data_IF_276360738406
#
_entry.id   IF_276360738406
#
_cell.length_a   1.000
_cell.length_b   1.000
_cell.length_c   1.000
_cell.angle_alpha   90.00
_cell.angle_beta   90.00
_cell.angle_gamma   90.00
#
_symmetry.space_group_name_H-M   'P 1'
#
loop_
_entity.id
_entity.type
_entity.pdbx_description
1 polymer ?
#
# COMPACT_ATOMS: atom_id res chain seq x y z
N UNK A 1 11.51 -7.36 28.17
CA UNK A 1 12.49 -7.18 27.81
C UNK A 1 13.83 -7.53 27.04
N UNK A 2 13.58 -6.47 26.13
CA UNK A 2 14.97 -6.45 25.12
C UNK A 2 14.65 -4.87 24.44
N UNK A 3 15.96 -4.06 24.66
CA UNK A 3 15.87 -3.03 23.65
C UNK A 3 17.60 -2.96 23.47
N UNK A 4 18.50 -2.13 22.49
CA UNK A 4 17.58 -1.82 21.19
C UNK A 4 19.08 -1.70 19.89
N UNK A 5 18.02 -1.62 19.49
CA UNK A 5 18.84 -1.66 17.94
C UNK A 5 18.32 -0.10 17.56
N UNK A 6 19.16 1.08 17.17
CA UNK A 6 19.28 2.27 16.77
C UNK A 6 19.92 2.12 15.68
N UNK A 7 19.41 2.02 14.24
CA UNK A 7 19.75 2.84 13.05
C UNK A 7 18.85 3.64 12.58
N UNK A 8 19.74 4.74 12.14
CA UNK A 8 19.25 6.39 11.34
C UNK A 8 18.45 6.08 9.87
N UNK A 9 17.35 6.69 10.12
CA UNK A 9 16.82 7.20 8.88
C UNK A 9 17.35 7.77 7.49
N UNK A 10 16.77 6.84 6.44
CA UNK A 10 17.07 8.16 5.58
C UNK A 10 15.94 7.51 4.85
N UNK A 11 14.73 8.55 3.71
CA UNK A 11 13.76 8.94 3.30
C UNK A 11 13.55 7.46 2.21
N UNK A 12 12.68 6.91 2.61
CA UNK A 12 12.36 5.88 1.66
C UNK A 12 10.61 6.32 0.97
N UNK A 13 10.63 7.66 0.57
CA UNK A 13 9.31 6.98 -0.56
C UNK A 13 9.96 7.02 -2.07
N UNK A 14 9.43 5.68 -2.13
CA UNK A 14 9.52 4.66 -3.40
C UNK A 14 9.01 2.98 -2.91
N UNK A 15 8.05 2.34 -3.65
CA UNK A 15 7.66 0.95 -3.80
C UNK A 15 7.03 0.62 -2.27
N UNK A 16 5.48 0.81 -2.47
CA UNK A 16 4.48 -0.23 -1.40
C UNK A 16 3.92 -0.69 -2.54
N UNK A 17 3.78 -1.72 -2.91
CA UNK A 17 3.56 -2.62 -4.47
C UNK A 17 1.87 -2.88 -3.40
N UNK A 18 0.67 -2.36 -3.63
CA UNK A 18 -0.75 -3.04 -3.70
C UNK A 18 -1.34 -4.12 -4.04
N UNK A 19 -2.19 -4.80 -3.35
CA UNK A 19 -2.12 -6.22 -3.63
C UNK A 19 -3.94 -6.38 -3.91
N UNK A 20 -4.04 -6.80 -5.30
CA UNK A 20 -5.54 -7.98 -5.11
C UNK A 20 -5.28 -9.00 -4.83
N UNK A 21 -6.37 -10.21 -3.96
CA UNK A 21 -6.18 -11.31 -3.99
C UNK A 21 -7.79 -11.77 -4.85
N UNK A 22 -7.26 -12.80 -5.69
CA UNK A 22 -8.27 -13.32 -5.98
C UNK A 22 -8.55 -14.77 -5.83
N UNK A 23 -9.81 -14.98 -5.45
CA UNK A 23 -10.05 -16.68 -4.95
C UNK A 23 -11.18 -17.48 -5.46
N UNK A 24 -10.78 -18.33 -5.87
CA UNK A 24 -12.20 -19.32 -6.79
C UNK A 24 -12.38 -20.78 -5.92
N UNK A 25 -13.34 -21.06 -5.72
CA UNK A 25 -13.60 -22.26 -4.86
C UNK A 25 -14.83 -23.19 -5.44
N UNK A 26 -14.59 -24.21 -6.00
CA UNK A 26 -15.76 -24.56 -6.31
C UNK A 26 -16.37 -25.81 -5.16
N UNK A 27 -17.53 -25.71 -5.42
CA UNK A 27 -17.91 -26.74 -4.17
C UNK A 27 -17.85 -28.29 -4.28
N UNK A 28 -17.84 -29.12 -3.57
CA UNK A 28 -17.98 -28.80 -1.79
C UNK A 28 -16.38 -29.06 -1.84
N UNK A 29 -16.65 -28.25 -0.84
CA UNK A 29 -14.90 -27.84 -0.10
C UNK A 29 -14.94 -28.65 1.16
N UNK A 30 -14.25 -29.75 1.19
CA UNK A 30 -13.50 -30.57 2.36
C UNK A 30 -11.60 -30.39 1.83
N UNK A 31 -11.15 -30.03 3.09
CA UNK A 31 -9.66 -30.45 2.63
C UNK A 31 -8.41 -30.00 1.66
N UNK A 32 -9.06 -29.46 0.72
CA UNK A 32 -8.49 -29.45 -0.21
C UNK A 32 -7.39 -27.75 0.15
N UNK A 33 -6.02 -28.37 -0.22
CA UNK A 33 -5.13 -27.07 -0.16
C UNK A 33 -5.06 -26.06 -0.83
N UNK A 34 -5.09 -24.58 -0.61
CA UNK A 34 -5.64 -24.05 -1.22
C UNK A 34 -4.06 -23.83 -2.47
N UNK A 35 -4.34 -23.47 -3.91
CA UNK A 35 -3.19 -23.78 -4.79
C UNK A 35 -3.04 -21.91 -4.92
N UNK A 36 -1.90 -21.21 -5.06
CA UNK A 36 -1.36 -20.37 -4.92
C UNK A 36 -0.66 -19.62 -6.14
N UNK A 37 -0.90 -18.70 -6.88
CA UNK A 37 -0.54 -17.89 -8.09
C UNK A 37 -0.16 -16.21 -7.37
N UNK A 38 1.01 -16.12 -8.04
CA UNK A 38 1.41 -14.54 -8.29
C UNK A 38 1.67 -14.16 -9.20
N UNK A 39 0.95 -12.90 -9.40
CA UNK A 39 1.03 -12.18 -11.02
C UNK A 39 1.08 -10.93 -10.84
N UNK A 40 2.48 -10.95 -11.53
CA UNK A 40 3.62 -9.46 -10.62
C UNK A 40 4.40 -8.82 -12.37
N UNK A 41 4.13 -7.94 -12.64
CA UNK A 41 4.75 -7.56 -13.75
C UNK A 41 6.29 -7.56 -13.80
N UNK A 42 7.03 -7.79 -12.70
CA UNK A 42 8.42 -7.53 -12.11
C UNK A 42 9.38 -9.26 -11.83
N UNK A 43 9.81 -9.93 -12.38
CA UNK A 43 10.29 -11.13 -12.30
C UNK A 43 11.34 -11.33 -11.18
N UNK A 44 11.66 -9.72 -10.82
CA UNK A 44 12.82 -9.82 -9.44
C UNK A 44 12.06 -10.24 -8.00
N UNK A 45 10.61 -10.43 -8.48
CA UNK A 45 10.09 -10.74 -7.26
C UNK A 45 10.09 -12.22 -6.73
N UNK A 46 10.74 -13.29 -7.57
CA UNK A 46 10.48 -14.39 -7.82
C UNK A 46 11.85 -14.88 -7.79
N UNK A 47 13.10 -14.17 -8.23
CA UNK A 47 14.74 -14.92 -8.65
C UNK A 47 15.71 -14.33 -7.38
N UNK A 48 15.97 -15.06 -6.40
CA UNK A 48 17.07 -14.82 -5.96
C UNK A 48 18.01 -14.90 -6.68
N UNK A 49 18.89 -13.58 -6.44
CA UNK A 49 20.50 -13.07 -7.15
C UNK A 49 20.75 -12.11 -5.50
N UNK A 50 21.71 -12.66 -5.53
CA UNK A 50 23.11 -12.26 -4.56
C UNK A 50 23.12 -10.78 -4.31
N UNK A 51 23.04 -10.55 -2.67
CA UNK A 51 23.90 -9.65 -2.39
C UNK A 51 23.94 -8.27 -2.66
N UNK A 52 23.90 -7.34 -1.37
CA UNK A 52 24.12 -5.47 -2.15
C UNK A 52 23.37 -4.83 -2.89
N UNK A 53 21.47 -5.17 -3.08
CA UNK A 53 21.42 -4.34 -2.95
C UNK A 53 20.13 -4.25 -1.85
N UNK A 54 19.39 -3.12 -1.27
CA UNK A 54 18.38 -3.00 -0.08
C UNK A 54 17.05 -2.81 -1.09
N UNK A 55 17.30 -3.70 -1.69
CA UNK A 55 15.56 -4.43 -2.20
C UNK A 55 15.07 -4.82 -0.75
N UNK A 56 13.88 -3.94 -0.52
CA UNK A 56 13.29 -4.83 0.24
C UNK A 56 12.86 -6.53 -0.04
N UNK A 57 13.68 -7.29 -0.72
CA UNK A 57 13.98 -8.30 -1.59
C UNK A 57 13.08 -9.68 -0.94
N UNK A 58 12.18 -10.35 -1.29
CA UNK A 58 11.70 -10.94 -1.76
C UNK A 58 12.18 -12.56 -1.02
N UNK A 59 12.16 -12.28 0.81
CA UNK A 59 12.04 -13.24 1.29
C UNK A 59 10.78 -14.40 1.41
N UNK A 60 9.53 -13.95 1.67
CA UNK A 60 8.54 -14.66 2.01
C UNK A 60 7.66 -15.62 0.44
N UNK A 61 7.48 -14.96 -0.80
CA UNK A 61 6.70 -15.70 -1.62
C UNK A 61 7.33 -16.77 -2.29
N UNK A 62 7.10 -18.02 -1.48
CA UNK A 62 7.51 -19.74 -1.96
C UNK A 62 6.31 -19.70 -3.02
N UNK A 63 5.91 -19.47 -3.48
CA UNK A 63 4.80 -19.30 -4.48
C UNK A 63 5.19 -19.12 -6.14
N UNK A 64 4.81 -19.24 -7.03
CA UNK A 64 5.14 -19.26 -8.46
C UNK A 64 4.53 -17.89 -8.97
N UNK A 65 5.64 -17.13 -9.31
CA UNK A 65 5.12 -16.00 -10.00
C UNK A 65 5.18 -15.73 -11.31
N UNK A 66 4.01 -15.18 -12.13
CA UNK A 66 4.04 -15.20 -13.15
C UNK A 66 3.61 -13.39 -14.21
N UNK A 67 3.81 -13.26 -15.44
CA UNK A 67 3.06 -12.70 -16.10
C UNK A 67 2.57 -12.46 -17.12
N UNK A 68 2.59 -13.92 -17.29
CA UNK A 68 1.97 -14.41 -18.60
C UNK A 68 0.57 -14.45 -18.72
N UNK A 69 -0.79 -14.07 -19.56
CA UNK A 69 -2.00 -14.18 -19.26
C UNK A 69 -2.39 -16.03 -19.57
N UNK A 70 -1.60 -16.36 -20.37
CA UNK A 70 -1.51 -17.78 -20.81
C UNK A 70 -1.60 -18.83 -19.75
N UNK A 71 -0.74 -18.38 -18.71
CA UNK A 71 -0.47 -19.44 -17.29
C UNK A 71 -1.52 -19.14 -16.66
N UNK A 72 -1.86 -17.99 -16.42
CA UNK A 72 -2.72 -17.71 -15.39
C UNK A 72 -4.27 -18.55 -16.21
N UNK A 73 -4.70 -18.19 -16.87
CA UNK A 73 -5.51 -18.80 -17.89
C UNK A 73 -5.63 -20.39 -17.44
N UNK A 74 -4.69 -21.10 -17.62
CA UNK A 74 -4.56 -22.35 -17.60
C UNK A 74 -4.41 -22.43 -16.21
N UNK A 75 -3.66 -21.89 -15.26
CA UNK A 75 -4.08 -21.84 -13.57
C UNK A 75 -5.72 -21.69 -13.38
N UNK A 76 -6.39 -20.81 -13.34
CA UNK A 76 -7.76 -20.37 -13.40
C UNK A 76 -8.71 -22.00 -14.10
N UNK A 77 -8.00 -22.61 -14.88
CA UNK A 77 -9.21 -23.81 -15.69
C UNK A 77 -8.60 -25.60 -14.70
N UNK A 78 -7.49 -25.25 -14.15
CA UNK A 78 -7.61 -26.73 -13.39
C UNK A 78 -8.28 -26.77 -12.10
N UNK A 79 -8.47 -27.87 -11.96
CA UNK A 79 -9.10 -28.44 -10.63
C UNK A 79 -8.74 -27.61 -9.36
N UNK A 80 -9.12 -27.11 -8.42
CA UNK A 80 -9.19 -27.27 -7.28
C UNK A 80 -9.46 -26.12 -6.58
N UNK A 81 -8.81 -25.12 -5.12
CA UNK A 81 -8.96 -23.87 -4.63
C UNK A 81 -7.98 -23.38 -4.96
N UNK A 82 -8.22 -22.17 -5.31
CA UNK A 82 -7.26 -21.38 -6.12
C UNK A 82 -7.16 -19.70 -5.21
N UNK A 83 -6.03 -19.32 -5.24
CA UNK A 83 -6.19 -17.83 -4.88
C UNK A 83 -5.19 -17.01 -5.93
N UNK A 84 -5.23 -15.85 -6.23
CA UNK A 84 -4.28 -15.12 -7.10
C UNK A 84 -3.79 -14.23 -6.13
N UNK A 85 -2.61 -13.87 -5.82
CA UNK A 85 -2.18 -12.91 -5.40
C UNK A 85 -1.71 -11.75 -6.40
N UNK A 86 -1.92 -10.95 -6.87
CA UNK A 86 -1.48 -9.66 -8.07
C UNK A 86 -1.20 -8.19 -7.72
N UNK A 87 -0.58 -7.94 -8.08
CA UNK A 87 -0.44 -5.97 -8.01
C UNK A 87 -1.40 -5.00 -8.98
N UNK A 88 -2.02 -4.49 -8.44
CA UNK A 88 -2.56 -3.23 -9.27
C UNK A 88 -2.02 -3.14 -10.78
N UNK A 89 -0.77 -2.88 -10.77
CA UNK A 89 -0.43 -2.93 -12.18
C UNK A 89 -0.03 -4.05 -13.30
N UNK A 90 -0.59 -5.52 -12.53
CA UNK A 90 -0.66 -6.74 -13.56
C UNK A 90 -2.09 -6.98 -13.03
N UNK A 91 -3.36 -6.02 -12.74
CA UNK A 91 -4.43 -6.22 -12.92
C UNK A 91 -5.15 -6.71 -14.57
N UNK A 92 -4.82 -6.04 -15.36
CA UNK A 92 -4.95 -6.44 -16.67
C UNK A 92 -4.06 -7.79 -17.08
N UNK A 93 -3.27 -8.36 -16.62
CA UNK A 93 -2.87 -9.48 -17.13
C UNK A 93 -4.16 -10.61 -17.19
N UNK A 94 -4.44 -10.17 -15.85
CA UNK A 94 -5.68 -11.25 -15.40
C UNK A 94 -7.11 -11.20 -16.14
N UNK A 95 -7.42 -9.51 -16.46
CA UNK A 95 -8.48 -9.40 -17.63
C UNK A 95 -8.18 -10.38 -18.63
N UNK A 96 -7.25 -10.02 -19.14
CA UNK A 96 -6.52 -10.52 -20.80
C UNK A 96 -6.54 -12.12 -19.93
N UNK A 97 -6.03 -13.01 -19.25
CA UNK A 97 -6.70 -14.41 -18.94
C UNK A 97 -7.97 -15.12 -18.99
N UNK A 98 -9.06 -14.16 -18.55
CA UNK A 98 -10.31 -14.00 -18.50
C UNK A 98 -10.67 -13.69 -20.15
N UNK A 99 -10.59 -13.44 -21.13
CA UNK A 99 -10.99 -13.66 -22.48
C UNK A 99 -10.76 -14.71 -22.95
N UNK A 100 -10.13 -15.51 -22.84
CA UNK A 100 -10.03 -16.76 -23.02
C UNK A 100 -10.92 -17.93 -22.71
N UNK A 101 -11.89 -18.55 -23.68
CA UNK A 101 -12.87 -19.11 -24.15
C UNK A 101 -12.61 -20.47 -23.00
N UNK A 102 -13.73 -20.04 -22.00
CA UNK A 102 -13.85 -21.07 -21.16
C UNK A 102 -13.08 -20.89 -19.62
N UNK A 103 -12.20 -19.98 -19.15
CA UNK A 103 -11.85 -19.00 -18.07
C UNK A 103 -12.78 -19.04 -17.39
N UNK A 104 -12.84 -19.12 -15.83
CA UNK A 104 -13.65 -19.20 -14.43
C UNK A 104 -13.63 -17.61 -14.11
N UNK A 105 -14.80 -16.97 -13.96
CA UNK A 105 -14.68 -15.96 -12.81
C UNK A 105 -14.21 -16.29 -11.58
N UNK A 106 -14.05 -14.96 -10.95
CA UNK A 106 -13.88 -15.40 -9.45
C UNK A 106 -15.26 -15.31 -8.29
N UNK A 107 -14.63 -16.26 -7.41
CA UNK A 107 -16.17 -16.10 -6.47
C UNK A 107 -16.30 -15.03 -5.45
N UNK A 108 -14.80 -14.21 -5.14
CA UNK A 108 -14.56 -13.36 -4.20
C UNK A 108 -13.08 -12.91 -4.98
N UNK A 109 -12.99 -10.96 -5.04
CA UNK A 109 -11.91 -10.26 -5.11
C UNK A 109 -11.91 -9.53 -4.21
N UNK A 110 -10.85 -9.24 -3.01
CA UNK A 110 -10.51 -8.07 -2.81
C UNK A 110 -9.05 -7.33 -3.00
N UNK A 111 -10.06 -5.83 -2.83
CA UNK A 111 -8.69 -4.59 -3.42
C UNK A 111 -8.28 -4.33 -2.02
N UNK A 112 -7.31 -4.62 -2.00
CA UNK A 112 -6.41 -3.96 -0.43
C UNK A 112 -5.75 -2.35 -1.01
N UNK A 113 -5.99 -1.65 0.12
CA UNK A 113 -5.39 -0.10 -0.40
C UNK A 113 -6.72 0.48 -1.44
N UNK A 114 -7.56 -0.15 -1.61
CA UNK A 114 -8.81 0.21 -2.37
C UNK A 114 -8.93 2.09 -2.59
N UNK A 115 -8.09 3.09 -1.97
CA UNK A 115 -8.21 4.24 -2.00
C UNK A 115 -7.33 4.61 -3.17
N UNK A 116 -6.63 3.66 -3.69
CA UNK A 116 -5.68 3.86 -4.93
C UNK A 116 -6.36 3.18 -6.51
N UNK A 117 -7.95 2.52 -6.00
CA UNK A 117 -8.38 2.15 -7.29
C UNK A 117 -9.55 3.38 -7.70
N UNK A 118 -9.32 4.83 -7.46
CA UNK A 118 -9.82 5.96 -7.29
C UNK A 118 -9.55 6.73 -8.19
N UNK A 119 -10.31 7.01 -9.12
CA UNK A 119 -9.22 8.20 -10.35
C UNK A 119 -9.76 7.98 -11.46
N UNK A 120 -9.17 8.16 -12.57
CA UNK A 120 -9.66 8.02 -14.39
C UNK A 120 -9.94 6.50 -14.35
N UNK A 121 -11.03 6.27 -15.24
CA UNK A 121 -11.26 4.76 -15.73
C UNK A 121 -10.47 4.53 -16.70
N UNK A 122 -10.29 3.12 -16.59
CA UNK A 122 -9.06 2.37 -17.90
C UNK A 122 -7.76 2.64 -17.14
N UNK A 123 -7.44 2.62 -16.12
CA UNK A 123 -6.00 2.78 -15.55
C UNK A 123 -5.61 1.34 -15.27
N UNK A 124 -4.78 0.81 -15.18
CA UNK A 124 -4.82 -0.52 -14.38
C UNK A 124 -4.93 -0.30 -12.71
N UNK A 125 -5.26 0.83 -12.31
CA UNK A 125 -5.90 0.77 -11.07
C UNK A 125 -7.53 0.33 -10.83
N UNK A 126 -7.85 0.70 -11.75
CA UNK A 126 -9.27 0.58 -12.07
C UNK A 126 -9.84 -0.52 -12.59
N UNK A 127 -8.75 -1.03 -13.37
CA UNK A 127 -9.55 -2.48 -14.13
C UNK A 127 -10.49 -3.61 -13.27
N UNK A 128 -9.97 -3.35 -12.04
CA UNK A 128 -10.23 -4.28 -10.81
C UNK A 128 -12.01 -3.74 -10.25
N UNK A 129 -12.47 -2.54 -11.14
CA UNK A 129 -13.62 -1.91 -11.20
C UNK A 129 -14.74 -2.50 -11.70
N UNK A 130 -14.02 -2.89 -13.30
CA UNK A 130 -14.98 -3.02 -14.06
C UNK A 130 -15.10 -4.62 -14.26
N UNK A 131 -16.22 -4.98 -13.91
CA UNK A 131 -16.90 -6.38 -14.33
C UNK A 131 -16.88 -6.95 -15.94
N UNK A 132 -16.46 -6.25 -16.56
CA UNK A 132 -17.21 -6.85 -18.07
C UNK A 132 -15.01 -7.46 -18.32
N UNK A 133 -14.02 -6.30 -17.43
CA UNK A 133 -12.47 -6.55 -17.57
C UNK A 133 -12.05 -7.92 -16.42
N UNK A 134 -12.38 -7.92 -15.33
CA UNK A 134 -12.61 -9.55 -14.54
C UNK A 134 -13.72 -9.49 -13.83
N UNK A 135 -14.12 -10.79 -14.09
CA UNK A 135 -15.93 -11.68 -13.66
C UNK A 135 -15.39 -11.49 -12.16
N UNK A 136 -16.23 -11.36 -11.75
CA UNK A 136 -16.07 -11.82 -10.02
C UNK A 136 -17.64 -11.51 -9.87
N UNK A 137 -18.05 -12.64 -8.60
CA UNK A 137 -19.36 -12.58 -8.11
C UNK A 137 -19.58 -11.77 -7.06
N UNK A 138 -18.25 -11.56 -6.33
CA UNK A 138 -18.48 -10.75 -5.10
C UNK A 138 -16.82 -10.03 -5.38
N UNK A 139 -17.21 -8.47 -4.67
CA UNK A 139 -15.84 -7.41 -4.56
C UNK A 139 -16.06 -7.64 -3.09
N UNK A 140 -14.63 -6.88 -2.52
CA UNK A 140 -14.39 -6.23 -0.91
C UNK A 140 -13.33 -5.23 -1.71
N UNK A 141 -13.59 -4.11 -1.19
CA UNK A 141 -12.73 -2.97 -0.93
C UNK A 141 -12.09 -2.49 0.12
N UNK A 142 -11.01 -2.67 1.00
CA UNK A 142 -10.40 -2.28 1.94
C UNK A 142 -9.66 -1.42 1.86
N UNK A 143 -9.60 -0.26 3.05
CA UNK A 143 -9.16 0.67 2.94
C UNK A 143 -9.32 1.03 4.48
N UNK A 144 -7.94 1.62 4.37
CA UNK A 144 -7.54 2.93 6.00
C UNK A 144 -8.19 5.00 5.95
N UNK A 145 -7.77 4.76 4.56
CA UNK A 145 -7.98 6.11 4.07
C UNK A 145 -8.56 6.45 2.70
N UNK A 146 -10.32 6.14 2.91
CA UNK A 146 -11.20 6.42 1.58
C UNK A 146 -10.80 7.80 0.90
N UNK A 147 -10.73 7.72 -0.45
CA UNK A 147 -10.48 8.85 -1.19
C UNK A 147 -11.74 8.96 -1.55
N UNK A 148 -12.27 10.42 -1.49
CA UNK A 148 -13.27 10.87 -2.35
C UNK A 148 -13.21 12.04 -3.11
N UNK A 149 -14.03 12.31 -3.86
CA UNK A 149 -14.01 14.07 -4.67
C UNK A 149 -15.18 14.64 -4.62
N UNK A 150 -15.06 15.83 -4.88
CA UNK A 150 -16.31 17.07 -4.21
C UNK A 150 -16.88 17.04 -5.76
N UNK A 151 -18.07 17.27 -5.83
CA UNK A 151 -19.07 16.84 -6.99
C UNK A 151 -18.76 17.80 -8.16
N UNK A 152 -18.10 19.13 -8.14
CA UNK A 152 -17.67 20.36 -8.54
C UNK A 152 -16.37 19.28 -8.94
N UNK A 153 -15.64 18.44 -8.67
CA UNK A 153 -14.27 18.37 -9.22
C UNK A 153 -14.66 17.07 -10.28
N UNK A 154 -15.39 16.04 -10.02
CA UNK A 154 -16.37 15.12 -10.87
C UNK A 154 -16.82 15.61 -12.05
N UNK A 155 -17.68 17.14 -11.97
CA UNK A 155 -18.33 17.51 -13.08
C UNK A 155 -17.48 18.39 -14.15
N UNK A 156 -16.19 18.64 -13.52
CA UNK A 156 -15.59 19.57 -14.19
C UNK A 156 -14.50 18.17 -15.00
N UNK A 157 -14.44 17.03 -14.53
CA UNK A 157 -13.25 15.78 -15.40
C UNK A 157 -14.61 15.21 -16.15
N UNK A 158 -15.73 15.24 -15.95
CA UNK A 158 -16.41 14.77 -17.42
C UNK A 158 -16.44 15.97 -18.57
N UNK A 159 -16.63 17.40 -17.73
CA UNK A 159 -16.75 18.33 -18.89
C UNK A 159 -15.78 18.19 -20.11
N UNK A 160 -14.20 17.49 -19.26
CA UNK A 160 -13.00 17.38 -20.25
C UNK A 160 -13.11 15.77 -20.51
N UNK A 161 -14.14 14.99 -20.82
CA UNK A 161 -14.18 13.67 -21.18
C UNK A 161 -13.57 12.71 -20.18
N UNK A 162 -12.93 12.87 -18.87
CA UNK A 162 -12.33 12.28 -18.22
C UNK A 162 -13.41 12.00 -17.14
N UNK A 163 -13.98 10.41 -17.04
CA UNK A 163 -14.59 10.11 -16.14
C UNK A 163 -13.61 9.63 -14.64
N UNK A 164 -13.77 10.41 -13.37
CA UNK A 164 -13.14 10.14 -12.23
C UNK A 164 -14.18 9.07 -11.12
N UNK A 165 -14.35 8.37 -10.55
CA UNK A 165 -14.78 7.61 -9.59
C UNK A 165 -14.13 7.94 -8.53
N UNK A 166 -14.78 8.62 -7.01
CA UNK A 166 -14.31 8.23 -5.68
C UNK A 166 -15.00 6.99 -4.84
N UNK A 167 -14.35 6.34 -3.11
CA UNK A 167 -15.07 5.75 -2.83
C UNK A 167 -16.13 5.95 -2.33
N UNK A 168 -17.35 7.14 -2.64
CA UNK A 168 -18.51 7.63 -2.45
C UNK A 168 -19.49 6.59 -3.30
N UNK A 169 -18.82 6.35 -4.55
CA UNK A 169 -19.47 5.92 -5.61
C UNK A 169 -19.90 4.58 -4.95
N UNK A 170 -21.07 4.25 -4.68
CA UNK A 170 -21.73 2.60 -4.14
C UNK A 170 -22.02 1.77 -5.31
N UNK A 171 -21.86 2.69 -7.02
CA UNK A 171 -22.13 1.75 -8.17
C UNK A 171 -20.60 0.70 -8.05
N UNK A 172 -19.44 1.95 -7.88
CA UNK A 172 -18.40 1.37 -8.01
C UNK A 172 -17.87 0.39 -7.10
N UNK A 173 -17.87 0.88 -5.90
CA UNK A 173 -17.49 0.04 -4.32
C UNK A 173 -18.21 -0.55 -3.56
N UNK A 174 -19.60 -0.08 -3.94
CA UNK A 174 -20.53 -0.99 -2.89
C UNK A 174 -20.73 -0.13 -1.56
N UNK A 175 -21.31 -0.58 -0.66
CA UNK A 175 -21.90 0.11 0.52
C UNK A 175 -20.88 -0.26 1.06
N UNK A 176 -20.39 0.28 2.48
CA UNK A 176 -19.47 0.13 3.64
C UNK A 176 -19.98 -0.74 4.72
N UNK A 177 -19.74 -2.14 4.60
CA UNK A 177 -19.97 -3.14 4.82
C UNK A 177 -19.39 -2.83 6.32
N UNK A 178 -18.26 -2.55 6.56
CA UNK A 178 -18.02 -2.22 8.39
C UNK A 178 -16.95 -0.89 8.34
N UNK A 179 -16.89 -0.30 9.51
CA UNK A 179 -15.99 1.15 9.86
C UNK A 179 -15.72 0.77 11.29
N UNK A 180 -14.15 0.74 11.09
CA UNK A 180 -13.45 1.33 12.61
C UNK A 180 -12.79 2.27 12.08
N UNK A 181 -12.82 3.28 12.97
CA UNK A 181 -12.19 4.51 12.70
C UNK A 181 -10.90 4.12 13.74
N UNK A 182 -10.44 5.81 13.56
CA UNK A 182 -9.10 5.74 14.48
C UNK A 182 -9.28 6.07 15.75
N UNK A 183 -10.35 7.12 15.86
CA UNK A 183 -10.68 6.80 17.49
C UNK A 183 -11.35 5.83 18.31
N UNK A 184 -12.16 4.84 17.47
CA UNK A 184 -12.74 3.74 17.88
C UNK A 184 -11.89 3.07 18.19
N UNK A 185 -10.89 2.55 16.96
CA UNK A 185 -9.46 2.01 17.60
C UNK A 185 -8.37 2.28 18.58
N UNK A 186 -8.48 4.04 19.17
CA UNK A 186 -7.80 3.99 20.42
C UNK A 186 -8.85 3.49 21.69
N UNK A 187 -10.08 4.07 21.68
CA UNK A 187 -11.22 3.82 22.43
C UNK A 187 -10.98 2.35 23.44
N UNK A 188 -10.87 1.36 22.24
CA UNK A 188 -10.94 0.27 22.39
C UNK A 188 -9.84 -0.54 22.80
N UNK A 189 -8.69 0.38 22.79
CA UNK A 189 -7.09 -0.24 23.06
C UNK A 189 -6.98 -1.19 22.48
N UNK A 190 -7.50 -0.63 21.24
CA UNK A 190 -6.91 -1.38 19.94
C UNK A 190 -5.29 -0.87 18.99
N UNK A 191 -5.49 0.53 19.37
CA UNK A 191 -4.19 1.36 18.61
C UNK A 191 -3.45 2.61 20.50
N UNK A 192 -2.67 3.02 20.32
CA UNK A 192 -1.79 3.99 20.28
C UNK A 192 -2.71 5.40 20.27
N UNK A 193 -2.59 6.27 21.17
CA UNK A 193 -3.28 7.66 20.52
C UNK A 193 -1.64 7.94 19.84
N UNK A 194 -1.85 8.53 18.89
CA UNK A 194 -0.93 9.65 17.69
C UNK A 194 -0.78 11.21 18.85
N UNK A 195 0.15 11.76 18.93
CA UNK A 195 0.95 13.28 19.27
C UNK A 195 1.48 14.09 18.08
N UNK A 196 0.88 14.58 17.45
CA UNK A 196 1.42 15.63 16.33
C UNK A 196 2.39 16.98 16.60
N UNK A 197 3.71 16.72 16.78
CA UNK A 197 4.81 17.49 17.77
C UNK A 197 4.98 18.15 16.38
N UNK A 198 4.57 19.84 16.38
CA UNK A 198 4.87 20.39 15.62
C UNK A 198 6.17 21.95 16.02
N UNK A 199 7.73 21.44 15.43
CA UNK A 199 8.48 22.11 15.80
C UNK A 199 8.66 23.06 14.88
N UNK A 200 8.08 24.46 15.21
CA UNK A 200 9.19 25.52 14.37
C UNK A 200 10.14 25.76 14.91
N UNK A 201 11.29 26.02 13.82
CA UNK A 201 12.82 26.53 13.60
C UNK A 201 12.59 27.75 13.40
N UNK A 202 12.83 29.09 13.85
CA UNK A 202 13.05 30.05 13.20
C UNK A 202 15.11 30.45 13.12
N UNK A 203 15.27 31.22 12.08
CA UNK A 203 16.85 31.22 11.70
C UNK A 203 17.81 32.07 12.65
N UNK A 204 17.01 33.25 13.46
CA UNK A 204 17.81 33.67 14.99
C UNK A 204 17.89 32.83 15.54
N UNK A 205 17.06 31.56 15.90
CA UNK A 205 17.27 30.63 17.11
C UNK A 205 18.82 29.96 16.84
N UNK A 206 18.24 29.44 15.23
CA UNK A 206 19.59 28.25 15.00
C UNK A 206 21.01 29.19 14.93
N UNK A 207 20.46 30.90 14.60
CA UNK A 207 22.21 31.25 14.38
C UNK A 207 22.44 31.62 16.35
N UNK A 208 21.89 31.81 17.07
CA UNK A 208 21.86 32.01 18.64
C UNK A 208 22.48 30.56 19.37
N UNK A 209 21.80 29.31 18.92
CA UNK A 209 22.27 27.99 19.48
C UNK A 209 23.50 27.75 18.85
N UNK A 210 23.93 28.14 17.20
CA UNK A 210 25.52 28.36 16.85
C UNK A 210 26.56 29.02 17.97
N UNK A 211 25.75 29.97 17.72
CA UNK A 211 26.68 31.44 18.67
C UNK A 211 26.52 30.60 20.39
N UNK A 212 25.95 29.65 21.00
CA UNK A 212 25.93 29.31 22.50
C UNK A 212 26.52 28.11 22.63
N UNK A 213 27.48 27.43 21.26
CA UNK A 213 28.12 26.16 21.74
C UNK A 213 27.94 24.82 22.07
N UNK A 214 26.37 24.99 21.72
CA UNK A 214 26.27 23.40 21.71
C UNK A 214 26.54 22.44 21.10
N UNK A 215 28.33 22.19 21.15
CA UNK A 215 28.94 21.57 20.92
C UNK A 215 28.56 19.84 20.90
N UNK A 216 27.66 19.52 19.85
CA UNK A 216 27.87 18.19 19.40
C UNK A 216 29.10 17.25 18.59
N UNK A 217 29.68 16.69 19.33
CA UNK A 217 31.29 16.03 18.68
C UNK A 217 30.62 14.75 18.00
N UNK A 218 30.52 15.16 16.55
CA UNK A 218 30.48 13.90 15.49
C UNK A 218 32.00 13.88 15.28
N UNK A 219 32.79 12.33 15.66
CA UNK A 219 33.60 11.85 16.10
C UNK A 219 34.66 12.19 14.28
N UNK A 220 34.29 12.38 13.68
CA UNK A 220 34.53 12.03 12.33
C UNK A 220 34.84 13.15 10.94
N UNK A 221 34.65 14.68 11.46
CA UNK A 221 35.34 15.38 10.72
C UNK A 221 34.50 16.40 9.58
N UNK A 222 32.72 15.86 9.32
CA UNK A 222 32.25 16.26 8.71
C UNK A 222 32.25 17.68 8.48
N UNK A 223 32.08 18.42 7.41
CA UNK A 223 31.32 19.40 6.80
C UNK A 223 29.46 18.86 6.72
N UNK A 224 28.94 19.48 7.51
CA UNK A 224 27.39 19.32 7.56
C UNK A 224 26.95 20.54 7.16
N UNK A 225 26.00 20.12 6.21
CA UNK A 225 25.36 21.50 5.43
C UNK A 225 23.79 21.60 6.86
N UNK A 226 23.40 22.80 6.28
CA UNK A 226 22.22 23.66 7.32
C UNK A 226 21.06 22.77 7.57
N UNK A 227 20.37 22.12 6.59
CA UNK A 227 19.44 21.26 6.80
C UNK A 227 19.28 19.95 7.45
N UNK A 228 20.67 18.99 7.55
CA UNK A 228 20.81 18.03 8.08
C UNK A 228 21.17 18.79 9.72
N UNK A 229 21.80 20.17 9.93
CA UNK A 229 21.67 20.52 11.67
C UNK A 229 20.22 20.21 11.81
N UNK A 230 20.08 21.47 10.87
CA UNK A 230 18.15 22.06 11.47
C UNK A 230 17.11 20.29 11.65
N UNK A 231 17.88 19.28 11.25
CA UNK A 231 16.80 17.94 11.12
C UNK A 231 17.25 17.45 12.33
N UNK A 232 18.74 17.56 13.00
CA UNK A 232 19.09 17.03 14.22
C UNK A 232 18.49 17.61 15.48
N UNK A 233 18.35 19.01 15.57
CA UNK A 233 18.15 19.86 16.24
C UNK A 233 16.71 19.79 16.63
N UNK A 234 15.20 19.49 15.48
CA UNK A 234 14.41 19.54 15.03
C UNK A 234 14.20 18.12 16.25
N UNK A 235 15.01 16.68 15.96
CA UNK A 235 14.88 15.41 16.71
C UNK A 235 15.46 15.70 18.16
N UNK A 236 16.43 16.53 18.72
CA UNK A 236 16.11 16.99 20.34
C UNK A 236 15.40 17.38 20.90
N UNK A 237 14.61 18.04 19.96
CA UNK A 237 13.72 18.97 20.62
C UNK A 237 12.36 18.26 20.44
N UNK A 238 12.29 17.30 19.85
CA UNK A 238 10.97 16.34 19.24
C UNK A 238 11.52 15.18 21.31
N UNK A 239 12.78 14.87 21.31
CA UNK A 239 13.05 13.78 22.23
C UNK A 239 12.77 14.73 23.53
N UNK A 240 12.87 15.71 23.37
CA UNK A 240 12.68 16.56 24.73
C UNK A 240 11.39 16.60 25.39
N UNK A 241 10.50 17.14 24.44
CA UNK A 241 9.41 17.46 24.59
C UNK A 241 8.61 15.94 25.10
N UNK A 242 9.05 14.88 24.36
CA UNK A 242 8.48 13.59 24.63
C UNK A 242 8.72 12.95 25.97
N UNK A 243 9.73 13.97 26.32
CA UNK A 243 10.26 13.66 28.18
C UNK A 243 9.17 14.36 28.66
N UNK A 244 8.84 15.46 28.96
CA UNK A 244 8.08 16.19 29.75
C UNK A 244 6.55 15.77 29.79
N UNK A 245 5.42 14.68 28.91
CA UNK A 245 4.16 14.28 28.46
C UNK A 245 4.37 13.33 29.61
N UNK A 246 5.69 12.51 30.12
CA UNK A 246 5.00 10.91 30.80
C UNK A 246 5.43 11.40 31.96
N UNK A 247 5.15 12.20 32.59
CA UNK A 247 5.04 12.34 34.25
C UNK A 247 3.35 12.07 34.95
#
# INVERSE_FOLDING_TARGET
MIRPGLQTGENCSSSRRCACVFAHCPPPATHIPLQVLCVCSDESVGKRSSEDAIISTVQDVSFPTTSDAEKVSSFLKSDGNKVIFSTYHSSPVIAEAQKSDGTPGFDLVIADEAHRCTGEAGTAFTTVLDQSQIKAQKRLFATATPRTYSSNLQSKASDMGVDVTGMDDEGAFGKVFHLLSFGEAIEAELLTDYQVVIIGVDEPMVSEWIERGMLLKADTGSTTDARSLASQIGLIKAIAYSGEVGT
#
